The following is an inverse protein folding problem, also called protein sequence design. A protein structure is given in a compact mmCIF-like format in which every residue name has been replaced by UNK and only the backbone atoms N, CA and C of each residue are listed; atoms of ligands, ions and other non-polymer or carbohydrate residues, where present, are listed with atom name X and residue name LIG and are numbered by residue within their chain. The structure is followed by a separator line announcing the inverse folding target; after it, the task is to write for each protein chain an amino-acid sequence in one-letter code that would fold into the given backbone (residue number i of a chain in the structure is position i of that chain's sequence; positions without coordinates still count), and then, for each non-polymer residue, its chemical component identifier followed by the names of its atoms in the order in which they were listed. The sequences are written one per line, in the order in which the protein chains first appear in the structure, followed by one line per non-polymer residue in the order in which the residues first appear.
data_IF_038842026203
#
_entry.id   IF_038842026203
#
_cell.length_a   1.000
_cell.length_b   1.000
_cell.length_c   1.000
_cell.angle_alpha   90.00
_cell.angle_beta   90.00
_cell.angle_gamma   90.00
#
_symmetry.space_group_name_H-M   'P 1'
#
loop_
_entity.id
_entity.type
_entity.pdbx_description
1 polymer ?
#
# COMPACT_ATOMS: atom_id res chain seq x y z
N UNK A 1 14.69 4.31 11.79
CA UNK A 1 13.18 5.26 11.65
C UNK A 1 12.53 5.44 12.42
N UNK A 2 11.87 6.22 12.95
CA UNK A 2 10.64 6.87 13.96
C UNK A 2 9.56 6.39 13.45
N UNK A 3 8.75 6.03 14.37
CA UNK A 3 7.31 5.63 14.33
C UNK A 3 6.84 6.55 13.44
N UNK A 4 7.09 8.02 13.56
CA UNK A 4 6.58 9.08 12.84
C UNK A 4 6.87 9.07 10.73
N UNK A 5 7.64 8.73 10.86
CA UNK A 5 8.53 8.35 9.55
C UNK A 5 8.17 7.29 8.90
N UNK A 6 7.78 6.14 9.95
CA UNK A 6 7.43 4.79 9.18
C UNK A 6 5.27 5.17 9.00
N UNK A 7 4.95 5.91 9.57
CA UNK A 7 3.55 6.27 9.55
C UNK A 7 3.34 7.28 8.18
N UNK A 8 4.25 8.07 8.01
CA UNK A 8 4.41 9.06 6.72
C UNK A 8 4.81 8.36 5.54
N UNK A 9 5.59 7.28 5.82
CA UNK A 9 5.82 6.17 4.54
C UNK A 9 4.61 5.03 3.93
N UNK A 10 3.69 4.97 5.20
CA UNK A 10 2.74 3.76 4.82
C UNK A 10 1.42 5.21 4.51
N UNK A 11 1.36 6.63 5.21
CA UNK A 11 0.59 7.38 4.26
C UNK A 11 0.73 7.71 2.73
N UNK A 12 1.97 7.71 2.33
CA UNK A 12 2.15 7.89 0.70
C UNK A 12 1.71 6.90 0.19
N UNK A 13 1.77 5.44 0.66
CA UNK A 13 1.26 4.53 0.05
C UNK A 13 0.12 3.96 -0.03
N UNK A 14 -0.78 4.53 1.06
CA UNK A 14 -2.22 4.17 1.22
C UNK A 14 -2.91 5.16 0.63
N UNK A 15 -2.21 6.71 0.37
CA UNK A 15 -2.92 7.62 -0.62
C UNK A 15 -2.74 7.55 -2.16
N UNK A 16 -1.68 7.21 -2.09
CA UNK A 16 -1.36 6.32 -3.76
C UNK A 16 -2.52 5.68 -4.77
N UNK A 17 -2.80 4.37 -3.12
CA UNK A 17 -3.76 3.80 -3.95
C UNK A 17 -5.20 4.42 -4.05
N UNK A 18 -5.50 5.40 -3.67
CA UNK A 18 -6.24 6.11 -3.99
C UNK A 18 -6.63 7.17 -4.60
N UNK A 19 -5.57 7.31 -5.77
CA UNK A 19 -5.71 8.36 -6.52
C UNK A 19 -5.78 7.74 -7.89
N UNK A 20 -6.28 6.68 -8.02
CA UNK A 20 -6.52 5.89 -9.64
C UNK A 20 -7.56 5.98 -9.85
N UNK A 21 -8.41 7.32 -9.24
CA UNK A 21 -10.17 7.53 -9.73
C UNK A 21 -9.74 8.69 -10.19
N UNK A 22 -9.69 8.71 -11.72
CA UNK A 22 -9.47 10.07 -12.39
C UNK A 22 -11.10 10.54 -12.01
N UNK A 23 -10.82 12.24 -12.76
CA UNK A 23 -12.05 12.94 -12.38
C UNK A 23 -11.53 14.54 -13.13
N UNK A 24 -12.17 15.46 -13.53
CA UNK A 24 -11.95 16.63 -14.51
C UNK A 24 -13.30 17.83 -13.74
N UNK A 25 -12.88 19.21 -13.87
CA UNK A 25 -12.87 20.58 -14.64
C UNK A 25 -13.39 21.59 -13.49
N UNK A 26 -12.96 22.91 -13.74
CA UNK A 26 -13.65 23.90 -13.78
C UNK A 26 -12.79 25.18 -13.28
N UNK A 27 -13.05 26.21 -13.25
CA UNK A 27 -12.60 27.47 -13.06
C UNK A 27 -12.58 28.29 -11.53
N UNK A 28 -12.78 26.98 -10.36
CA UNK A 28 -12.89 28.00 -9.36
C UNK A 28 -12.03 27.31 -8.18
N UNK A 29 -10.95 25.96 -8.36
CA UNK A 29 -9.88 25.31 -7.64
C UNK A 29 -9.22 26.06 -6.73
N UNK A 30 -9.71 26.09 -6.02
CA UNK A 30 -8.79 26.91 -4.66
C UNK A 30 -7.36 26.06 -4.37
N UNK A 31 -6.54 25.99 -4.53
CA UNK A 31 -5.01 24.68 -4.17
C UNK A 31 -4.38 24.98 -3.20
N UNK A 32 -5.26 25.96 -2.19
CA UNK A 32 -4.82 26.05 -0.83
C UNK A 32 -5.40 25.27 0.12
N UNK A 33 -4.76 25.42 1.15
CA UNK A 33 -5.26 24.66 2.20
C UNK A 33 -6.69 25.50 2.96
N UNK A 34 -7.59 25.17 3.02
CA UNK A 34 -8.87 25.85 3.58
C UNK A 34 -8.85 25.65 5.20
N UNK A 35 -9.47 26.64 6.10
CA UNK A 35 -9.64 26.69 7.47
C UNK A 35 -10.77 26.59 7.33
N UNK A 36 -11.30 25.35 7.49
CA UNK A 36 -13.14 24.96 7.78
C UNK A 36 -13.79 25.08 8.72
N UNK A 37 -14.43 26.24 8.87
CA UNK A 37 -15.55 26.60 9.52
C UNK A 37 -16.82 25.71 9.84
N UNK A 38 -16.70 25.19 11.36
CA UNK A 38 -18.00 24.50 11.40
C UNK A 38 -18.89 24.88 12.92
N UNK A 39 -19.64 24.61 12.72
CA UNK A 39 -20.84 24.64 14.02
C UNK A 39 -20.81 23.20 14.46
N UNK A 40 -20.73 22.26 13.79
CA UNK A 40 -20.82 20.80 13.76
C UNK A 40 -19.78 20.36 15.64
N UNK A 41 -20.72 19.23 16.19
CA UNK A 41 -19.83 19.29 17.50
C UNK A 41 -18.38 18.60 16.78
N UNK A 42 -17.59 19.00 17.72
CA UNK A 42 -15.80 18.48 17.82
C UNK A 42 -16.59 16.71 18.54
N UNK A 43 -15.45 15.86 17.48
CA UNK A 43 -15.79 14.70 17.80
C UNK A 43 -14.11 13.81 17.90
N UNK A 44 -13.22 15.04 17.42
CA UNK A 44 -11.58 14.36 18.23
C UNK A 44 -10.45 15.17 18.01
N UNK A 45 -9.18 15.70 18.80
CA UNK A 45 -8.50 16.16 18.42
C UNK A 45 -7.54 15.74 17.85
N UNK A 46 -6.71 16.39 17.07
CA UNK A 46 -5.35 16.22 16.61
C UNK A 46 -4.22 17.07 17.24
N UNK A 47 -2.92 17.15 18.11
CA UNK A 47 -2.49 17.56 18.86
C UNK A 47 -2.97 19.29 19.15
N UNK A 48 -4.27 19.22 19.82
CA UNK A 48 -4.84 20.21 19.77
C UNK A 48 -5.65 20.84 18.95
N UNK A 49 -5.90 20.31 18.19
CA UNK A 49 -6.92 21.23 17.00
C UNK A 49 -7.71 20.00 17.03
N UNK A 50 -8.92 21.22 16.54
CA UNK A 50 -10.53 20.50 17.03
C UNK A 50 -10.81 19.54 15.41
N UNK A 51 -11.53 18.79 15.26
CA UNK A 51 -12.12 17.65 14.46
C UNK A 51 -13.51 17.86 14.25
N UNK A 52 -14.16 18.56 13.52
CA UNK A 52 -15.57 18.79 13.79
C UNK A 52 -16.09 17.34 12.78
N UNK A 53 -17.28 17.08 13.52
CA UNK A 53 -18.49 16.16 12.97
C UNK A 53 -18.50 15.86 11.08
N UNK A 54 -18.52 16.85 10.74
CA UNK A 54 -19.57 17.53 9.91
C UNK A 54 -17.93 16.80 8.59
N UNK A 55 -16.72 17.51 8.96
CA UNK A 55 -14.77 17.09 8.42
C UNK A 55 -15.08 15.17 8.39
N UNK A 56 -15.04 14.85 9.79
CA UNK A 56 -15.10 13.20 10.03
C UNK A 56 -16.13 12.41 9.54
N UNK A 57 -17.25 12.94 8.96
CA UNK A 57 -18.53 11.98 8.46
C UNK A 57 -18.11 12.48 6.96
N UNK A 58 -17.16 13.14 6.27
CA UNK A 58 -16.91 13.00 4.86
C UNK A 58 -15.58 11.88 4.60
N UNK A 59 -14.98 11.95 5.78
CA UNK A 59 -13.83 10.72 5.39
C UNK A 59 -14.69 9.07 6.16
N UNK A 60 -15.23 9.42 6.56
CA UNK A 60 -16.25 7.97 6.94
C UNK A 60 -16.95 7.62 5.91
N UNK A 61 -18.11 8.69 5.30
CA UNK A 61 -18.82 8.03 4.09
C UNK A 61 -17.36 7.27 3.22
N UNK A 62 -16.51 7.66 2.67
CA UNK A 62 -15.46 7.72 1.98
C UNK A 62 -15.06 6.11 2.04
N UNK A 63 -15.00 6.10 3.43
CA UNK A 63 -14.37 4.74 4.04
C UNK A 63 -15.54 3.80 3.51
N UNK A 64 -16.94 3.95 4.04
CA UNK A 64 -17.90 2.56 3.42
C UNK A 64 -17.99 3.02 2.18
N UNK A 65 -18.17 3.42 1.50
CA UNK A 65 -18.18 3.68 0.30
C UNK A 65 -16.96 2.47 -0.95
N UNK A 66 -16.07 2.51 -0.24
CA UNK A 66 -14.54 1.92 -0.34
C UNK A 66 -15.17 0.62 -0.36
N UNK A 67 -15.27 0.36 1.06
CA UNK A 67 -15.63 -1.14 1.44
C UNK A 67 -17.08 -1.72 0.77
N UNK A 68 -18.03 -1.03 0.32
CA UNK A 68 -19.00 -1.19 -0.54
C UNK A 68 -18.02 -1.80 -2.11
N UNK A 69 -17.45 -0.98 -2.51
CA UNK A 69 -17.16 -1.47 -3.68
C UNK A 69 -16.07 -2.70 -3.89
N UNK A 70 -15.71 -2.80 -2.65
CA UNK A 70 -14.24 -3.46 -2.29
C UNK A 70 -15.31 -5.21 -2.24
N UNK A 71 -16.59 -4.99 -1.58
CA UNK A 71 -16.95 -6.40 -0.95
C UNK A 71 -18.17 -6.93 -2.03
N UNK A 72 -18.92 -5.57 -2.71
CA UNK A 72 -19.99 -5.98 -3.60
C UNK A 72 -19.14 -7.27 -4.71
N UNK A 73 -18.28 -7.34 -5.16
CA UNK A 73 -17.51 -8.21 -5.75
C UNK A 73 -17.45 -9.79 -5.20
N UNK A 74 -17.60 -9.70 -3.92
CA UNK A 74 -17.64 -10.55 -2.92
C UNK A 74 -19.36 -10.99 -2.58
N UNK A 75 -20.29 -10.83 -2.73
CA UNK A 75 -21.90 -11.00 -3.17
C UNK A 75 -22.21 -10.35 -1.31
N UNK A 76 -21.72 -9.51 -0.78
CA UNK A 76 -22.01 -8.92 0.95
C UNK A 76 -23.29 -8.19 0.45
N UNK A 77 -24.07 -8.30 1.23
CA UNK A 77 -25.28 -7.29 0.87
C UNK A 77 -25.13 -5.96 1.16
N UNK A 78 -25.28 -5.06 0.76
CA UNK A 78 -25.98 -3.57 1.83
C UNK A 78 -25.91 -3.64 3.30
N UNK A 79 -27.22 -4.52 3.38
CA UNK A 79 -27.64 -4.61 4.91
C UNK A 79 -27.03 -4.73 5.63
N UNK A 80 -25.73 -5.63 5.33
CA UNK A 80 -24.68 -6.84 6.99
C UNK A 80 -23.51 -5.55 6.30
N UNK A 81 -23.24 -4.85 5.61
CA UNK A 81 -22.04 -3.79 5.60
C UNK A 81 -22.01 -3.09 6.86
N UNK A 82 -23.24 -2.37 7.14
CA UNK A 82 -22.57 -1.44 8.34
C UNK A 82 -22.24 -2.35 9.38
N UNK A 83 -22.65 -3.48 9.56
CA UNK A 83 -22.66 -4.07 10.96
C UNK A 83 -21.66 -4.68 11.18
N UNK A 84 -20.49 -5.37 9.87
CA UNK A 84 -19.82 -5.55 9.35
C UNK A 84 -18.40 -5.29 9.42
N UNK A 85 -18.75 -3.83 8.82
CA UNK A 85 -17.34 -2.83 8.59
C UNK A 85 -17.38 -1.90 9.36
N UNK A 86 -18.47 -1.33 9.81
CA UNK A 86 -18.73 0.03 9.94
C UNK A 86 -17.64 0.59 11.36
N UNK A 87 -17.47 -0.28 11.90
CA UNK A 87 -16.11 0.20 13.10
C UNK A 87 -14.75 -0.11 12.38
N UNK A 88 -14.54 -0.71 11.46
CA UNK A 88 -12.95 -0.51 10.59
C UNK A 88 -13.02 0.72 9.91
N UNK A 89 -14.45 1.34 9.28
CA UNK A 89 -14.58 2.42 8.52
C UNK A 89 -14.20 3.67 9.69
N UNK A 90 -14.94 3.22 10.74
CA UNK A 90 -14.62 4.46 12.22
C UNK A 90 -12.98 4.77 12.08
N UNK A 91 -12.30 3.63 12.58
CA UNK A 91 -10.97 3.41 12.51
C UNK A 91 -10.03 3.84 11.61
N UNK A 92 -10.63 3.84 10.33
CA UNK A 92 -9.97 4.12 9.15
C UNK A 92 -10.11 5.59 8.95
N UNK A 93 -11.43 5.92 9.05
CA UNK A 93 -11.49 7.06 9.19
C UNK A 93 -11.12 8.71 9.97
N UNK A 94 -10.69 7.74 11.27
CA UNK A 94 -10.21 8.62 12.40
C UNK A 94 -8.65 8.59 11.58
N UNK A 95 -8.15 7.44 11.26
CA UNK A 95 -6.95 7.62 11.13
C UNK A 95 -6.65 8.76 9.93
N UNK A 96 -7.01 8.55 9.05
CA UNK A 96 -7.37 9.56 7.49
C UNK A 96 -7.26 10.68 8.06
N UNK A 97 -8.38 11.06 8.93
CA UNK A 97 -8.40 12.70 9.13
C UNK A 97 -6.99 13.15 10.31
N UNK A 98 -6.73 12.42 11.38
CA UNK A 98 -5.76 12.67 11.98
C UNK A 98 -4.53 12.85 10.80
N UNK A 99 -4.02 11.89 9.97
CA UNK A 99 -3.37 12.09 8.96
C UNK A 99 -2.89 13.19 8.24
N UNK A 100 -4.19 13.65 8.29
CA UNK A 100 -4.44 14.78 7.46
C UNK A 100 -3.68 16.11 8.06
N UNK A 101 -4.41 16.23 9.36
CA UNK A 101 -3.81 17.33 10.12
C UNK A 101 -2.82 16.95 10.50
N UNK A 102 -1.79 16.13 10.75
CA UNK A 102 -0.44 15.98 11.10
C UNK A 102 0.34 16.11 10.33
N UNK A 103 0.39 15.71 8.82
CA UNK A 103 0.95 16.64 7.58
C UNK A 103 1.04 17.74 7.59
N UNK A 104 -0.67 18.45 7.55
CA UNK A 104 -0.69 19.80 7.57
C UNK A 104 0.00 20.87 8.46
N UNK A 105 0.35 20.46 9.74
CA UNK A 105 1.03 20.69 10.86
C UNK A 105 2.37 20.46 10.65
N UNK A 106 2.60 19.36 9.75
CA UNK A 106 4.41 19.22 10.05
C UNK A 106 5.15 19.87 8.80
N UNK A 107 3.92 20.58 7.56
CA UNK A 107 4.32 21.19 7.00
C UNK A 107 4.69 22.55 7.47
N UNK A 108 4.00 22.94 8.20
CA UNK A 108 3.77 24.23 8.89
C UNK A 108 5.11 24.18 9.60
N UNK A 109 4.96 23.79 10.79
CA UNK A 109 6.60 23.14 11.48
C UNK A 109 7.65 23.48 10.98
N UNK A 110 7.93 23.34 9.45
CA UNK A 110 9.01 22.67 8.81
C UNK A 110 9.27 23.94 8.04
N UNK A 111 7.91 25.19 7.71
CA UNK A 111 7.98 26.10 7.01
C UNK A 111 7.73 25.32 5.30
N UNK A 112 7.35 24.34 4.87
CA UNK A 112 6.99 23.95 3.56
C UNK A 112 5.89 23.84 3.16
N UNK A 113 5.97 24.07 1.87
CA UNK A 113 4.25 24.11 0.80
C UNK A 113 4.34 23.80 -0.50
N UNK A 114 3.50 23.84 -0.84
CA UNK A 114 3.33 23.04 -2.61
C UNK A 114 4.23 24.50 -3.39
N UNK A 115 4.76 23.78 -4.20
CA UNK A 115 5.30 24.95 -5.17
C UNK A 115 3.91 25.39 -6.18
N UNK A 116 4.43 26.17 -6.79
CA UNK A 116 2.83 26.54 -8.19
C UNK A 116 2.97 25.55 -9.23
N UNK A 117 3.81 24.64 -9.78
CA UNK A 117 3.41 23.41 -10.44
C UNK A 117 2.88 22.36 -9.97
N UNK A 118 3.33 22.47 -8.24
CA UNK A 118 2.49 20.84 -7.69
C UNK A 118 0.76 21.63 -7.60
N UNK A 119 0.73 22.73 -6.99
CA UNK A 119 -0.92 23.22 -6.74
C UNK A 119 -1.59 23.08 -8.61
N UNK A 120 -0.64 23.90 -9.71
CA UNK A 120 -1.10 23.56 -10.95
C UNK A 120 -1.60 22.42 -11.68
N UNK A 121 -0.63 21.43 -11.32
CA UNK A 121 -1.35 19.74 -11.46
C UNK A 121 -2.44 19.34 -10.81
N UNK A 122 -2.20 19.87 -9.64
CA UNK A 122 -4.18 19.29 -8.95
C UNK A 122 -4.85 20.03 -9.92
N UNK A 123 -5.18 21.71 -9.75
CA UNK A 123 -6.15 22.06 -10.62
C UNK A 123 -6.12 21.61 -12.16
N UNK A 124 -5.12 21.00 -12.47
CA UNK A 124 -5.54 20.33 -14.15
C UNK A 124 -6.06 19.32 -13.93
N UNK A 125 -5.28 18.35 -12.88
CA UNK A 125 -6.17 17.22 -12.59
C UNK A 125 -7.42 17.64 -12.35
N UNK A 126 -8.19 18.24 -11.53
CA UNK A 126 -9.50 18.02 -11.65
C UNK A 126 -9.96 18.91 -12.71
N UNK A 127 -9.30 19.79 -13.27
CA UNK A 127 -10.20 20.44 -15.16
C UNK A 127 -9.91 18.95 -15.40
N UNK A 128 -9.34 18.19 -15.55
CA UNK A 128 -9.63 16.83 -16.79
C UNK A 128 -10.50 16.33 -16.42
N UNK A 129 -11.06 16.14 -15.23
CA UNK A 129 -11.79 15.65 -14.77
C UNK A 129 -13.41 15.71 -14.46
N UNK A 130 -13.93 16.42 -14.90
CA UNK A 130 -15.33 17.25 -14.94
C UNK A 130 -15.61 17.42 -15.94
N UNK A 131 -14.69 17.40 -17.18
CA UNK A 131 -15.02 17.33 -18.65
C UNK A 131 -14.72 15.87 -19.22
N UNK A 132 -14.53 14.73 -18.31
CA UNK A 132 -14.64 13.48 -18.40
C UNK A 132 -16.08 13.24 -17.86
N UNK A 133 -16.97 13.68 -17.06
CA UNK A 133 -17.83 13.65 -15.94
C UNK A 133 -18.84 14.32 -16.66
N UNK A 134 -18.81 15.03 -17.66
CA UNK A 134 -19.72 15.97 -18.78
C UNK A 134 -20.03 17.17 -17.99
N UNK A 135 -18.86 17.63 -16.77
CA UNK A 135 -18.89 18.91 -16.19
C UNK A 135 -18.87 19.31 -14.87
N UNK A 136 -18.90 20.83 -14.28
CA UNK A 136 -18.61 20.65 -12.74
C UNK A 136 -19.84 20.30 -12.16
N UNK A 137 -20.95 20.56 -12.71
CA UNK A 137 -22.16 20.20 -11.57
C UNK A 137 -21.83 18.45 -11.26
N UNK A 138 -21.58 17.76 -12.65
CA UNK A 138 -21.42 16.00 -12.69
C UNK A 138 -20.40 15.72 -11.39
N UNK A 139 -19.06 16.28 -11.44
CA UNK A 139 -18.45 16.13 -10.94
C UNK A 139 -18.62 16.82 -9.63
N UNK A 140 -18.97 17.60 -8.97
CA UNK A 140 -19.36 18.15 -7.42
C UNK A 140 -20.77 17.29 -7.02
N UNK A 141 -21.35 16.36 -7.75
CA UNK A 141 -22.53 14.96 -7.67
C UNK A 141 -21.18 14.13 -7.65
N UNK A 142 -20.70 13.85 -8.14
CA UNK A 142 -19.91 12.67 -8.04
C UNK A 142 -19.18 13.05 -6.61
N UNK A 143 -18.05 13.74 -6.17
CA UNK A 143 -17.79 14.01 -4.91
C UNK A 143 -18.68 13.25 -4.01
N UNK A 144 -20.05 14.67 -4.03
CA UNK A 144 -21.00 14.24 -2.92
C UNK A 144 -21.35 12.53 -2.48
N UNK A 145 -21.57 11.79 -3.94
CA UNK A 145 -21.71 10.62 -3.82
C UNK A 145 -20.55 9.57 -3.02
N UNK A 146 -19.32 10.29 -3.25
CA UNK A 146 -18.34 9.46 -2.35
C UNK A 146 -18.11 10.39 -0.61
N UNK A 147 -18.86 11.24 -0.78
CA UNK A 147 -18.90 11.60 0.94
C UNK A 147 -18.12 12.91 0.87
N UNK A 148 -17.81 13.21 -0.37
CA UNK A 148 -16.84 15.17 0.04
C UNK A 148 -17.19 16.17 -0.50
N UNK A 149 -17.41 17.21 0.23
CA UNK A 149 -17.77 18.52 -0.19
C UNK A 149 -16.59 19.14 -1.18
N UNK A 150 -16.54 20.29 -1.99
CA UNK A 150 -15.54 20.21 -2.34
C UNK A 150 -14.55 20.89 -1.58
N UNK A 151 -14.79 21.60 -0.39
CA UNK A 151 -13.43 22.27 0.44
C UNK A 151 -12.91 21.03 1.09
N UNK A 152 -13.83 19.93 1.35
CA UNK A 152 -13.05 18.77 2.35
C UNK A 152 -12.20 17.91 1.15
N UNK A 153 -12.63 18.24 0.02
CA UNK A 153 -11.96 17.06 -1.16
C UNK A 153 -10.57 18.20 -1.60
N UNK A 154 -10.64 19.29 -1.46
CA UNK A 154 -9.30 20.22 -1.82
C UNK A 154 -8.41 20.11 -0.93
N UNK A 155 -8.47 20.09 0.52
CA UNK A 155 -7.75 19.79 1.77
C UNK A 155 -6.89 18.73 1.79
N UNK A 156 -8.24 17.43 0.99
CA UNK A 156 -7.53 16.24 0.71
C UNK A 156 -6.36 16.28 0.01
N UNK A 157 -6.79 17.20 -1.11
CA UNK A 157 -5.95 16.76 -2.48
C UNK A 157 -4.94 17.38 -1.78
N UNK A 158 -4.89 18.51 -1.83
CA UNK A 158 -3.55 19.68 -0.68
C UNK A 158 -2.74 18.32 -0.36
N UNK A 159 -3.54 18.29 1.16
CA UNK A 159 -2.39 17.45 1.71
C UNK A 159 -1.73 16.24 1.61
N UNK A 160 -2.54 15.45 0.52
CA UNK A 160 -1.96 14.40 -0.37
C UNK A 160 -0.65 14.45 -1.11
N UNK A 161 -0.13 15.86 -1.50
CA UNK A 161 0.51 16.42 -2.30
C UNK A 161 1.81 16.93 -1.24
N UNK A 162 1.05 17.29 -0.34
CA UNK A 162 2.38 17.96 0.78
C UNK A 162 2.53 16.54 1.39
N UNK A 163 1.99 15.61 1.51
CA UNK A 163 2.81 14.17 2.18
C UNK A 163 4.41 14.14 1.19
N UNK A 164 3.68 13.75 -0.39
CA UNK A 164 5.29 13.60 -1.25
C UNK A 164 6.21 15.06 -1.08
N UNK A 165 5.75 16.41 -0.47
CA UNK A 165 6.81 17.06 -0.59
C UNK A 165 7.73 16.89 1.03
N UNK A 166 6.77 16.26 2.20
CA UNK A 166 7.58 15.28 3.21
C UNK A 166 8.37 14.35 3.20
N UNK A 167 7.99 13.66 2.26
CA UNK A 167 8.95 12.52 1.69
C UNK A 167 10.22 13.15 0.88
N UNK A 168 9.97 13.76 0.05
CA UNK A 168 11.30 14.21 -0.64
C UNK A 168 12.27 14.90 0.68
N UNK A 169 11.44 15.71 1.30
CA UNK A 169 12.35 16.43 2.67
C UNK A 169 12.77 15.28 3.33
N UNK A 170 12.78 14.45 3.39
CA UNK A 170 13.35 13.44 4.71
C UNK A 170 14.03 12.45 3.82
N UNK A 171 13.73 11.98 2.36
CA UNK A 171 14.24 10.69 1.79
C UNK A 171 14.57 10.68 0.13
N UNK A 172 14.24 12.19 -0.17
CA UNK A 172 14.66 12.47 -1.20
C UNK A 172 16.23 12.76 -1.44
N UNK A 173 17.13 12.55 -2.74
CA UNK A 173 18.04 12.33 -2.88
C UNK A 173 19.05 13.32 -1.90
N UNK A 174 18.95 14.73 -1.77
CA UNK A 174 19.23 15.37 -0.25
C UNK A 174 18.59 15.66 0.82
N UNK A 175 17.85 14.54 1.25
CA UNK A 175 16.87 14.73 2.42
C UNK A 175 17.54 14.92 3.48
N UNK A 176 16.73 15.00 4.85
CA UNK A 176 17.05 15.19 5.91
C UNK A 176 17.33 14.03 6.73
N UNK A 177 16.65 13.08 6.34
CA UNK A 177 16.83 11.36 7.01
C UNK A 177 17.28 10.30 5.61
N UNK A 178 18.30 10.42 5.06
CA UNK A 178 18.40 9.38 3.74
C UNK A 178 19.65 8.61 4.97
N UNK A 179 18.95 7.23 4.80
CA UNK A 179 20.39 6.81 5.28
C UNK A 179 21.41 6.06 4.73
N UNK A 180 22.58 5.96 5.30
CA UNK A 180 24.10 5.98 4.61
C UNK A 180 23.90 4.22 3.70
N UNK A 181 24.56 4.29 3.07
CA UNK A 181 24.54 2.95 2.68
C UNK A 181 24.97 1.92 3.03
N UNK A 182 25.98 2.16 3.99
CA UNK A 182 26.16 0.90 5.55
C UNK A 182 24.94 0.74 5.95
N UNK A 183 23.66 2.03 6.30
CA UNK A 183 22.64 1.55 7.14
C UNK A 183 21.70 0.87 6.14
N UNK A 184 21.27 0.96 5.17
CA UNK A 184 20.51 0.40 4.18
C UNK A 184 21.19 -1.07 3.70
N UNK A 185 22.30 -1.23 3.85
CA UNK A 185 23.12 -2.48 3.92
C UNK A 185 22.86 -3.63 4.84
N UNK A 186 23.35 -2.91 6.05
CA UNK A 186 22.68 -3.32 7.53
C UNK A 186 20.94 -3.82 7.42
N UNK A 187 20.89 -3.01 7.12
CA UNK A 187 18.73 -3.14 7.15
C UNK A 187 18.53 -4.56 6.51
N UNK A 188 19.28 -4.31 5.05
CA UNK A 188 18.72 -5.36 4.12
C UNK A 188 19.25 -6.94 4.90
N UNK A 189 20.39 -7.03 5.53
CA UNK A 189 21.19 -7.34 5.79
C UNK A 189 20.18 -9.03 7.17
N UNK A 190 20.11 -7.62 7.98
CA UNK A 190 19.19 -7.73 8.79
C UNK A 190 17.45 -8.47 9.27
N UNK A 191 16.77 -8.03 8.01
CA UNK A 191 15.56 -8.59 7.50
C UNK A 191 15.36 -9.39 6.33
N UNK A 192 16.32 -8.90 5.26
CA UNK A 192 15.93 -9.98 4.05
C UNK A 192 16.67 -11.11 4.02
N UNK A 193 16.05 -11.60 3.39
CA UNK A 193 16.88 -13.24 3.08
C UNK A 193 16.41 -13.72 1.64
N UNK A 194 17.56 -13.75 0.68
CA UNK A 194 17.56 -14.33 -0.49
C UNK A 194 17.63 -16.10 -0.67
N UNK A 195 16.91 -16.71 -1.09
CA UNK A 195 16.80 -18.22 -1.39
C UNK A 195 16.32 -18.57 -2.60
N UNK A 196 16.66 -19.31 -3.22
CA UNK A 196 16.35 -19.93 -4.53
C UNK A 196 15.61 -21.19 -3.87
N UNK A 197 14.92 -21.84 -4.63
CA UNK A 197 13.84 -23.41 -3.77
C UNK A 197 13.40 -24.41 -5.51
N UNK A 198 13.68 -25.24 -5.68
CA UNK A 198 13.40 -26.48 -6.16
C UNK A 198 11.86 -27.02 -6.00
N UNK A 199 10.97 -26.37 -6.70
CA UNK A 199 9.45 -26.63 -6.08
C UNK A 199 9.28 -27.54 -7.17
N UNK A 200 8.17 -28.84 -6.56
CA UNK A 200 7.36 -29.75 -7.30
C UNK A 200 6.12 -30.13 -6.59
N UNK A 201 5.35 -29.71 -7.69
CA UNK A 201 3.78 -29.88 -7.46
C UNK A 201 3.13 -30.68 -7.24
N UNK A 202 2.17 -30.91 -6.59
CA UNK A 202 1.24 -31.67 -6.49
C UNK A 202 -0.36 -31.28 -7.74
N UNK A 203 -0.37 -30.29 -7.27
CA UNK A 203 -1.44 -29.98 -8.27
C UNK A 203 -1.20 -28.52 -9.64
N UNK A 204 -1.99 -28.12 -11.03
CA UNK A 204 -1.33 -27.79 -11.86
C UNK A 204 -2.25 -26.05 -11.05
N UNK A 205 -1.41 -25.46 -11.11
CA UNK A 205 -2.22 -23.61 -10.63
C UNK A 205 -2.76 -23.52 -11.72
N UNK A 206 -2.89 -23.27 -12.59
CA UNK A 206 -3.95 -22.92 -13.92
C UNK A 206 -4.74 -23.53 -13.68
N UNK A 207 -5.26 -24.80 -13.59
CA UNK A 207 -6.45 -25.96 -14.00
C UNK A 207 -6.95 -26.48 -12.46
N UNK A 208 -6.19 -26.59 -11.87
CA UNK A 208 -6.80 -27.07 -10.35
C UNK A 208 -6.72 -28.35 -10.41
N UNK A 209 -6.12 -28.72 -11.20
CA UNK A 209 -6.07 -30.46 -11.60
C UNK A 209 -4.74 -30.85 -10.73
N UNK A 210 -5.18 -32.15 -9.86
CA UNK A 210 -4.08 -32.94 -9.01
C UNK A 210 -2.99 -33.31 -10.42
N UNK A 211 -1.93 -33.36 -10.39
CA UNK A 211 -0.63 -34.31 -11.16
C UNK A 211 -0.19 -34.97 -10.53
N UNK A 212 0.07 -35.28 -9.55
CA UNK A 212 0.88 -36.18 -8.70
C UNK A 212 0.18 -36.51 -6.93
N UNK A 213 0.21 -37.69 -6.44
CA UNK A 213 -0.43 -37.85 -5.03
C UNK A 213 0.86 -36.79 -4.53
N UNK A 214 0.87 -36.05 -2.92
CA UNK A 214 1.97 -36.19 -2.22
C UNK A 214 2.81 -36.92 -2.10
N UNK A 215 2.91 -38.52 -1.81
CA UNK A 215 3.67 -39.58 -1.84
C UNK A 215 4.79 -39.50 -2.89
N UNK A 216 3.98 -39.08 -4.08
CA UNK A 216 4.80 -39.10 -5.37
C UNK A 216 5.57 -37.62 -5.21
N UNK A 217 5.12 -36.73 -5.56
CA UNK A 217 5.65 -35.31 -5.39
C UNK A 217 6.88 -35.49 -4.12
N UNK A 218 7.01 -35.78 -2.84
CA UNK A 218 7.72 -35.94 -1.86
C UNK A 218 8.81 -36.96 -2.32
N UNK A 219 8.92 -38.22 -3.18
CA UNK A 219 9.38 -39.10 -3.08
C UNK A 219 10.16 -38.08 -4.59
N UNK A 220 9.70 -37.61 -5.49
CA UNK A 220 10.82 -36.64 -5.99
C UNK A 220 11.26 -35.60 -5.77
N UNK A 221 10.66 -34.88 -5.22
CA UNK A 221 11.63 -34.25 -4.17
C UNK A 221 12.70 -35.01 -3.42
N UNK A 222 12.72 -35.94 -2.94
CA UNK A 222 13.62 -37.09 -2.30
C UNK A 222 15.13 -37.18 -2.87
N UNK A 223 14.65 -37.91 -4.10
CA UNK A 223 15.65 -37.85 -5.36
C UNK A 223 16.13 -36.88 -5.66
N UNK A 224 15.64 -35.13 -5.63
CA UNK A 224 16.41 -34.08 -6.34
C UNK A 224 17.59 -33.54 -4.95
N UNK A 225 17.00 -33.84 -4.07
CA UNK A 225 17.26 -33.71 -2.59
C UNK A 225 18.43 -34.77 -2.55
N UNK A 226 18.25 -36.10 -2.97
CA UNK A 226 19.90 -37.18 -2.78
C UNK A 226 21.04 -36.98 -3.79
N UNK A 227 20.63 -36.29 -4.71
CA UNK A 227 21.21 -35.86 -5.92
C UNK A 227 22.39 -34.57 -5.53
N UNK A 228 21.99 -33.97 -5.17
CA UNK A 228 22.23 -32.56 -4.31
C UNK A 228 23.19 -33.12 -3.42
N UNK A 229 23.07 -34.18 -2.72
CA UNK A 229 23.43 -34.23 -1.55
C UNK A 229 24.85 -35.37 -2.01
N UNK A 230 25.06 -35.92 -2.84
CA UNK A 230 25.79 -36.74 -3.95
C UNK A 230 26.94 -35.42 -4.65
N UNK A 231 26.52 -33.98 -4.53
CA UNK A 231 27.23 -32.98 -4.84
C UNK A 231 27.27 -32.60 -6.27
N UNK A 232 25.51 -32.84 -7.00
CA UNK A 232 25.45 -32.38 -8.30
C UNK A 232 24.59 -30.84 -7.69
N UNK A 233 25.22 -29.97 -9.11
CA UNK A 233 24.70 -28.45 -9.39
C UNK A 233 23.43 -28.09 -8.45
N UNK A 234 23.18 -27.34 -8.35
CA UNK A 234 22.03 -26.90 -7.56
C UNK A 234 21.25 -26.03 -8.71
N UNK A 235 22.05 -25.34 -9.94
CA UNK A 235 21.32 -24.71 -10.61
C UNK A 235 21.13 -25.24 -12.02
N UNK A 236 21.87 -26.31 -11.75
CA UNK A 236 21.36 -27.55 -13.05
C UNK A 236 20.24 -27.90 -12.96
N UNK A 237 19.95 -28.80 -11.82
CA UNK A 237 18.96 -29.49 -10.67
C UNK A 237 17.63 -28.39 -11.15
N UNK A 238 17.73 -27.01 -10.52
CA UNK A 238 16.96 -26.14 -10.47
C UNK A 238 16.06 -25.96 -12.02
N UNK A 239 17.26 -25.92 -13.23
CA UNK A 239 16.87 -25.83 -14.33
C UNK A 239 15.90 -27.15 -15.13
N UNK A 240 16.72 -28.23 -14.23
CA UNK A 240 15.66 -29.60 -14.79
C UNK A 240 14.46 -29.84 -13.95
N UNK A 241 14.64 -29.94 -13.05
CA UNK A 241 13.15 -30.16 -11.57
C UNK A 241 12.21 -28.93 -11.34
N UNK A 242 12.62 -27.83 -11.66
CA UNK A 242 11.65 -26.58 -10.77
C UNK A 242 10.65 -26.58 -11.73
N UNK A 243 8.99 -26.63 -10.67
CA UNK A 243 8.25 -26.42 -11.39
C UNK A 243 7.28 -25.35 -11.14
N UNK A 244 8.23 -24.32 -10.61
CA UNK A 244 7.72 -23.02 -10.05
C UNK A 244 7.91 -22.08 -11.60
N UNK A 245 6.64 -21.46 -11.86
CA UNK A 245 6.86 -20.32 -13.08
C UNK A 245 7.54 -19.09 -12.91
N UNK A 246 7.28 -18.59 -11.55
CA UNK A 246 7.74 -17.28 -11.30
C UNK A 246 9.33 -17.57 -11.79
N UNK A 247 9.83 -18.75 -11.08
CA UNK A 247 11.53 -18.71 -11.07
C UNK A 247 12.28 -18.20 -12.61
N UNK A 248 11.77 -17.81 -13.46
CA UNK A 248 12.20 -17.43 -14.70
C UNK A 248 12.47 -15.80 -14.72
N UNK A 249 11.78 -15.24 -13.64
CA UNK A 249 12.13 -13.89 -13.13
C UNK A 249 13.10 -13.66 -12.42
N UNK A 250 13.09 -14.59 -11.25
CA UNK A 250 14.16 -14.42 -10.22
C UNK A 250 15.13 -15.19 -10.27
N UNK A 251 15.71 -15.74 -11.44
CA UNK A 251 17.14 -16.46 -11.78
C UNK A 251 18.03 -16.00 -10.41
N UNK A 252 18.14 -14.66 -9.34
CA UNK A 252 18.79 -15.12 -8.23
C UNK A 252 18.46 -15.70 -7.43
N UNK A 253 16.92 -16.12 -7.16
CA UNK A 253 16.79 -16.16 -6.02
C UNK A 253 15.48 -15.27 -5.59
N UNK A 254 14.28 -15.64 -4.79
CA UNK A 254 13.59 -14.63 -4.20
C UNK A 254 13.98 -13.88 -2.96
N UNK A 255 13.90 -12.74 -2.88
CA UNK A 255 14.36 -11.80 -1.91
C UNK A 255 13.03 -11.53 -1.55
N UNK A 256 12.86 -11.94 0.10
CA UNK A 256 12.00 -11.44 0.71
C UNK A 256 12.23 -11.12 2.62
N UNK A 257 10.99 -10.86 3.32
CA UNK A 257 10.77 -10.80 4.58
C UNK A 257 10.01 -11.69 5.39
N UNK A 258 10.16 -11.31 6.54
CA UNK A 258 8.78 -12.45 7.39
C UNK A 258 7.20 -11.85 6.71
N UNK A 259 6.86 -12.73 7.19
CA UNK A 259 5.10 -12.49 5.94
C UNK A 259 4.73 -12.32 5.02
N UNK A 260 6.16 -12.55 3.74
CA UNK A 260 5.75 -12.48 2.30
C UNK A 260 5.79 -13.81 1.83
N UNK A 261 6.47 -14.47 2.30
CA UNK A 261 6.53 -16.29 2.05
C UNK A 261 5.66 -17.40 3.22
N UNK A 262 5.24 -18.39 2.73
CA UNK A 262 5.07 -19.10 3.33
C UNK A 262 5.68 -19.81 4.62
N UNK A 263 5.09 -20.13 5.85
CA UNK A 263 6.24 -19.71 7.10
C UNK A 263 6.97 -21.17 7.08
N UNK A 264 6.19 -22.50 6.49
CA UNK A 264 7.68 -23.27 6.24
C UNK A 264 9.03 -22.95 5.47
N UNK A 265 8.64 -22.17 4.46
CA UNK A 265 9.69 -21.82 3.53
C UNK A 265 10.36 -20.19 4.04
N UNK A 266 9.59 -20.10 4.81
CA UNK A 266 10.49 -18.52 5.52
C UNK A 266 11.34 -19.21 6.57
N UNK A 267 10.96 -20.38 7.36
CA UNK A 267 11.50 -20.93 8.72
C UNK A 267 12.59 -21.91 8.10
N UNK A 268 12.30 -22.25 6.79
CA UNK A 268 13.70 -23.34 7.00
C UNK A 268 14.55 -22.51 6.10
N UNK A 269 14.54 -21.30 5.16
CA UNK A 269 15.32 -20.35 4.57
C UNK A 269 16.37 -19.74 5.93
N UNK A 270 15.71 -19.04 6.97
CA UNK A 270 16.10 -18.54 7.73
C UNK A 270 17.16 -19.54 8.74
N UNK A 271 17.20 -20.47 8.53
CA UNK A 271 17.57 -21.80 9.41
C UNK A 271 19.15 -21.56 8.68
N UNK A 272 19.20 -21.12 7.52
CA UNK A 272 20.49 -21.75 6.74
C UNK A 272 21.75 -20.81 6.93
N UNK A 273 22.73 -21.51 6.37
CA UNK A 273 23.83 -20.04 6.02
C UNK A 273 23.81 -20.17 4.77
N UNK A 274 24.61 -18.79 3.93
CA UNK A 274 24.79 -18.66 3.19
C UNK A 274 25.23 -19.87 2.00
N UNK A 275 24.73 -20.68 1.32
CA UNK A 275 25.08 -21.46 0.25
C UNK A 275 24.45 -23.10 1.12
N UNK A 276 23.90 -22.98 1.82
CA UNK A 276 23.28 -24.17 2.46
C UNK A 276 22.21 -24.52 1.88
N UNK A 277 21.83 -25.69 1.70
CA UNK A 277 20.60 -26.59 0.62
C UNK A 277 20.42 -27.11 2.69
N UNK A 278 18.54 -26.96 2.50
CA UNK A 278 17.69 -27.58 3.37
C UNK A 278 17.37 -28.53 2.89
N UNK A 279 16.56 -29.41 3.95
CA UNK A 279 16.03 -30.80 3.85
C UNK A 279 14.64 -30.85 3.13
N UNK A 280 13.64 -31.46 3.16
CA UNK A 280 12.72 -31.20 2.61
C UNK A 280 11.58 -30.53 2.92
N UNK A 281 10.94 -29.42 2.50
CA UNK A 281 10.00 -28.04 3.33
C UNK A 281 8.41 -28.72 2.90
#
# INVERSE_FOLDING_TARGET
MSKLVQRIVALVVMLAVVMSATAYGASTFVVDYQELKSDAPVVMTVNGEEIHADEYASYMMSQIINYQQMYSMYGISEENMASTFGDAAKESAKQQVALIHIVKQKMDELGLSLSYSQKKNIVTANKQNAEQLGGEDAYLQRLAAIGFDMDNYNNYQYVSACAQVLKDYYFGENGVSVPSDDELQKYFEDNYITAKHILILTTNPSTGETTRTDEEAKKEAQAVLDRLNNGEDFDALLTEKNEDAGEAQYAKGYTFTEGQMVDEFYNAAKALQDGEVSGLV
#
